data_IF_347037984528
#
_entry.id   IF_347037984528
#
_cell.length_a   1.000
_cell.length_b   1.000
_cell.length_c   1.000
_cell.angle_alpha   90.00
_cell.angle_beta   90.00
_cell.angle_gamma   90.00
#
_symmetry.space_group_name_H-M   'P 1'
#
loop_
_entity.id
_entity.type
_entity.pdbx_description
1 polymer ?
#
# COMPACT_ATOMS: atom_id res chain seq x y z
N UNK A 1 -49.39 -25.47 -14.35
CA UNK A 1 -49.62 -24.53 -13.70
C UNK A 1 -48.67 -24.48 -11.77
N UNK A 2 -47.51 -23.02 -12.15
CA UNK A 2 -47.05 -23.02 -10.91
C UNK A 2 -46.63 -24.12 -9.57
N UNK A 3 -45.63 -24.21 -9.15
CA UNK A 3 -44.64 -23.16 -9.00
C UNK A 3 -42.85 -23.33 -8.14
N UNK A 4 -41.87 -23.60 -8.53
CA UNK A 4 -40.66 -22.77 -7.77
C UNK A 4 -40.81 -22.59 -6.45
N UNK A 5 -39.93 -23.56 -5.68
CA UNK A 5 -38.58 -23.12 -6.12
C UNK A 5 -38.31 -22.76 -4.64
N UNK A 6 -37.84 -22.21 -3.09
CA UNK A 6 -36.19 -23.36 -3.48
C UNK A 6 -35.57 -22.47 -1.82
N UNK A 7 -34.55 -23.38 -0.96
CA UNK A 7 -33.51 -22.47 -0.44
C UNK A 7 -33.95 -22.63 1.57
N UNK A 8 -33.06 -23.47 2.29
CA UNK A 8 -33.12 -22.70 3.55
C UNK A 8 -31.96 -24.47 3.85
N UNK A 9 -30.94 -23.31 4.32
CA UNK A 9 -29.75 -23.87 4.92
C UNK A 9 -30.21 -25.06 6.06
N UNK A 10 -29.35 -25.79 6.03
CA UNK A 10 -28.92 -26.73 7.12
C UNK A 10 -27.64 -27.01 7.52
N UNK A 11 -26.74 -26.55 8.36
CA UNK A 11 -25.17 -27.03 8.31
C UNK A 11 -25.31 -28.44 8.88
N UNK A 12 -24.33 -29.33 8.16
CA UNK A 12 -23.95 -30.62 9.02
C UNK A 12 -22.17 -30.59 8.98
N UNK A 13 -21.90 -30.30 10.26
CA UNK A 13 -20.54 -30.73 10.52
C UNK A 13 -20.37 -32.63 10.09
N UNK A 14 -19.37 -32.66 9.26
CA UNK A 14 -19.13 -34.44 8.75
C UNK A 14 -17.79 -34.68 9.45
N UNK A 15 -18.06 -35.19 10.68
CA UNK A 15 -16.84 -36.23 11.51
C UNK A 15 -15.86 -36.71 9.91
N UNK A 16 -14.83 -36.75 10.33
CA UNK A 16 -13.50 -37.27 9.86
C UNK A 16 -13.22 -38.48 10.63
N UNK A 17 -14.30 -39.23 10.49
CA UNK A 17 -14.59 -40.86 11.02
C UNK A 17 -12.83 -41.07 11.04
N UNK A 18 -12.41 -41.75 11.72
CA UNK A 18 -11.32 -42.60 11.09
C UNK A 18 -11.64 -44.40 11.15
N UNK A 19 -11.64 -44.80 10.65
CA UNK A 19 -11.91 -46.16 10.19
C UNK A 19 -10.98 -46.89 9.65
N UNK A 20 -9.69 -48.13 10.33
CA UNK A 20 -9.29 -48.77 10.59
C UNK A 20 -9.36 -49.41 8.94
N UNK A 21 -8.13 -50.18 9.16
CA UNK A 21 -7.40 -51.21 7.94
C UNK A 21 -8.53 -52.35 7.50
N UNK A 22 -8.55 -52.48 6.86
CA UNK A 22 -9.69 -54.10 6.30
C UNK A 22 -8.81 -54.03 5.05
N UNK A 23 -7.98 -55.45 5.04
CA UNK A 23 -7.10 -56.29 4.09
C UNK A 23 -8.52 -56.91 3.05
N UNK A 24 -8.50 -56.47 2.04
CA UNK A 24 -9.23 -57.80 1.24
C UNK A 24 -8.43 -57.90 -0.32
N UNK A 25 -8.24 -58.61 -1.16
CA UNK A 25 -7.22 -58.95 -2.16
C UNK A 25 -8.72 -59.48 -2.96
N UNK A 26 -8.95 -58.86 -4.12
CA UNK A 26 -9.72 -60.01 -4.99
C UNK A 26 -10.25 -58.48 -6.56
N UNK A 27 -9.54 -59.17 -7.37
CA UNK A 27 -10.11 -59.54 -8.92
C UNK A 27 -10.53 -57.84 -9.36
N UNK A 28 -9.38 -58.09 -10.10
CA UNK A 28 -9.81 -56.29 -11.18
C UNK A 28 -10.62 -56.71 -12.56
N UNK A 29 -11.73 -56.16 -11.88
CA UNK A 29 -12.61 -55.44 -13.13
C UNK A 29 -12.64 -54.59 -14.05
N UNK A 30 -12.88 -53.95 -15.37
CA UNK A 30 -12.20 -53.15 -15.77
C UNK A 30 -13.52 -51.88 -15.70
N UNK A 31 -14.51 -51.84 -15.03
CA UNK A 31 -15.36 -50.66 -14.14
C UNK A 31 -14.34 -49.74 -13.15
N UNK A 32 -13.19 -50.57 -12.54
CA UNK A 32 -12.68 -49.97 -12.03
C UNK A 32 -11.33 -48.83 -12.25
N UNK A 33 -11.16 -49.35 -13.31
CA UNK A 33 -9.84 -48.61 -14.14
C UNK A 33 -10.82 -46.86 -14.89
N UNK A 34 -11.71 -47.29 -14.88
CA UNK A 34 -12.34 -46.35 -15.39
C UNK A 34 -12.71 -45.01 -14.39
N UNK A 35 -13.22 -46.01 -13.34
CA UNK A 35 -13.48 -44.85 -12.10
C UNK A 35 -12.32 -44.17 -11.51
N UNK A 36 -11.28 -45.17 -11.28
CA UNK A 36 -9.68 -44.53 -10.95
C UNK A 36 -8.99 -43.58 -12.22
N UNK A 37 -9.23 -43.44 -13.35
CA UNK A 37 -9.38 -42.14 -14.62
C UNK A 37 -10.19 -41.19 -13.99
N UNK A 38 -11.19 -41.94 -13.39
CA UNK A 38 -12.17 -40.20 -13.66
C UNK A 38 -11.94 -39.32 -12.33
N UNK A 39 -11.89 -40.15 -11.02
CA UNK A 39 -11.33 -39.76 -10.14
C UNK A 39 -9.76 -39.11 -9.90
N UNK A 40 -8.70 -39.57 -10.93
CA UNK A 40 -7.64 -38.58 -11.44
C UNK A 40 -7.76 -37.51 -12.41
N UNK A 41 -8.66 -37.55 -13.33
CA UNK A 41 -9.10 -36.56 -13.88
C UNK A 41 -9.72 -35.57 -12.90
N UNK A 42 -10.91 -35.79 -11.76
CA UNK A 42 -11.25 -35.01 -11.05
C UNK A 42 -10.05 -34.36 -9.97
N UNK A 43 -9.38 -34.53 -9.41
CA UNK A 43 -8.27 -34.25 -8.48
C UNK A 43 -7.13 -33.67 -9.34
N UNK A 44 -6.83 -33.74 -10.54
CA UNK A 44 -6.36 -33.09 -11.37
C UNK A 44 -6.68 -32.07 -11.47
N UNK A 45 -7.90 -31.59 -12.02
CA UNK A 45 -9.05 -30.33 -12.53
C UNK A 45 -8.96 -29.37 -11.18
N UNK A 46 -9.20 -30.28 -9.84
CA UNK A 46 -9.40 -29.68 -8.89
C UNK A 46 -7.95 -28.91 -7.77
N UNK A 47 -7.21 -29.63 -8.69
CA UNK A 47 -5.30 -29.45 -8.32
C UNK A 47 -5.13 -27.73 -9.56
N UNK A 48 -5.61 -28.65 -10.32
CA UNK A 48 -5.32 -27.15 -11.86
C UNK A 48 -6.27 -25.72 -11.43
N UNK A 49 -7.56 -26.29 -10.49
CA UNK A 49 -8.54 -25.08 -10.19
C UNK A 49 -7.86 -23.95 -8.78
N UNK A 50 -6.94 -24.80 -7.91
CA UNK A 50 -6.91 -24.51 -6.91
C UNK A 50 -5.17 -23.94 -7.09
N UNK A 51 -4.20 -24.54 -8.32
CA UNK A 51 -3.47 -23.65 -9.26
C UNK A 51 -3.94 -22.57 -9.19
N UNK A 52 -4.67 -22.26 -10.50
CA UNK A 52 -5.05 -21.36 -10.86
C UNK A 52 -5.70 -20.19 -9.98
N UNK A 53 -6.25 -20.47 -9.04
CA UNK A 53 -6.91 -19.67 -7.87
C UNK A 53 -5.44 -19.01 -6.90
N UNK A 54 -4.40 -19.93 -6.87
CA UNK A 54 -3.07 -19.44 -6.20
C UNK A 54 -2.24 -18.43 -7.62
N UNK A 55 -2.25 -19.00 -9.23
CA UNK A 55 -1.35 -18.37 -9.77
C UNK A 55 -1.94 -16.81 -10.57
N UNK A 56 -2.51 -16.24 -9.98
CA UNK A 56 -2.66 -14.74 -10.23
C UNK A 56 -1.68 -13.93 -9.09
N UNK A 57 -0.48 -14.63 -9.33
CA UNK A 57 0.66 -13.84 -9.03
C UNK A 57 1.59 -13.28 -10.53
N UNK A 58 1.53 -12.35 -11.18
CA UNK A 58 2.29 -12.09 -11.86
C UNK A 58 3.65 -11.72 -11.15
N UNK A 59 4.41 -11.90 -11.43
CA UNK A 59 5.94 -12.38 -11.02
C UNK A 59 6.35 -11.26 -10.47
N UNK A 60 6.28 -11.15 -9.39
CA UNK A 60 7.00 -10.28 -8.53
C UNK A 60 7.38 -8.71 -9.14
N UNK A 61 6.84 -7.60 -9.06
CA UNK A 61 6.99 -6.22 -9.44
C UNK A 61 7.31 -6.00 -7.77
N UNK A 62 9.06 -5.85 -7.61
CA UNK A 62 9.54 -5.88 -6.68
C UNK A 62 9.32 -4.26 -5.86
N UNK A 63 8.70 -4.22 -4.80
CA UNK A 63 7.71 -2.85 -4.70
C UNK A 63 8.96 -2.80 -3.55
N UNK A 64 9.29 -0.96 -4.04
CA UNK A 64 10.68 -0.69 -3.04
C UNK A 64 9.78 -0.32 -1.66
N UNK A 65 10.88 -0.53 -0.62
CA UNK A 65 10.50 -0.71 0.63
C UNK A 65 11.27 0.75 1.34
N UNK A 66 10.03 1.58 1.33
CA UNK A 66 10.18 2.97 2.33
C UNK A 66 10.47 3.04 3.44
N UNK A 67 10.16 1.97 4.00
CA UNK A 67 9.89 1.40 5.96
C UNK A 67 11.22 1.73 6.24
N UNK A 68 10.99 2.43 7.38
CA UNK A 68 12.00 2.91 8.30
C UNK A 68 12.07 4.51 8.84
N UNK A 69 13.09 4.71 9.81
CA UNK A 69 13.36 6.13 10.43
C UNK A 69 14.46 6.50 9.58
N UNK A 70 14.18 7.84 8.90
CA UNK A 70 14.60 8.90 8.41
C UNK A 70 15.05 10.35 9.16
N UNK A 71 16.44 10.38 9.18
CA UNK A 71 16.99 11.66 9.06
C UNK A 71 16.98 13.05 8.40
N UNK A 72 17.03 14.10 8.69
CA UNK A 72 17.24 14.75 7.45
C UNK A 72 18.78 15.26 8.09
N UNK A 73 19.43 14.55 6.46
CA UNK A 73 20.85 15.36 6.13
C UNK A 73 20.94 16.61 5.51
N UNK A 74 20.25 16.89 4.40
CA UNK A 74 20.38 18.27 3.70
C UNK A 74 18.70 18.79 3.29
N UNK A 75 18.60 20.22 3.47
CA UNK A 75 17.76 20.55 2.99
C UNK A 75 17.99 21.71 1.89
N UNK A 76 17.29 21.95 1.06
CA UNK A 76 17.76 23.04 0.18
C UNK A 76 16.16 24.00 -0.40
N UNK A 77 16.26 25.38 -0.42
CA UNK A 77 15.12 25.93 -0.65
C UNK A 77 14.14 25.79 0.12
N UNK A 78 14.02 25.78 1.58
CA UNK A 78 12.82 25.39 2.11
C UNK A 78 12.27 26.73 2.45
N UNK A 79 13.04 27.98 2.54
CA UNK A 79 12.43 29.36 2.90
C UNK A 79 11.60 29.46 1.52
N UNK A 80 12.25 29.34 0.42
CA UNK A 80 11.28 29.73 -0.74
C UNK A 80 9.83 29.24 -1.06
N UNK A 81 9.67 27.99 -0.51
CA UNK A 81 8.87 27.14 -0.28
C UNK A 81 7.62 28.01 0.45
N UNK A 82 7.90 27.87 1.62
CA UNK A 82 6.54 28.69 2.69
C UNK A 82 6.76 30.10 1.95
N UNK A 83 7.99 31.13 1.48
CA UNK A 83 7.72 32.77 0.76
C UNK A 83 6.38 32.20 -0.42
N UNK A 84 6.27 31.01 -1.64
CA UNK A 84 5.70 30.88 -2.42
C UNK A 84 4.21 30.43 -1.94
N UNK A 85 4.10 30.00 -0.54
CA UNK A 85 2.97 29.32 0.41
C UNK A 85 2.47 31.00 0.74
N UNK A 86 3.01 32.00 0.97
CA UNK A 86 2.42 33.32 1.28
C UNK A 86 2.58 33.56 2.69
N UNK A 87 3.90 32.31 3.32
CA UNK A 87 4.16 32.51 4.46
C UNK A 87 5.01 33.83 5.56
N UNK A 88 4.58 34.55 6.00
CA UNK A 88 5.31 35.98 6.64
C UNK A 88 6.81 36.01 6.58
N UNK A 89 7.58 36.36 6.49
CA UNK A 89 8.77 36.47 7.09
C UNK A 89 9.42 36.24 8.08
N UNK A 90 8.89 36.66 9.33
CA UNK A 90 8.96 36.03 10.43
C UNK A 90 8.78 35.06 10.54
N UNK A 91 7.42 34.15 10.37
CA UNK A 91 7.23 32.75 10.18
C UNK A 91 7.96 31.54 9.71
N UNK A 92 8.80 31.91 8.96
CA UNK A 92 9.27 31.37 7.84
C UNK A 92 10.74 31.24 9.05
N UNK A 93 11.44 32.37 8.98
CA UNK A 93 12.70 31.88 10.31
C UNK A 93 12.58 31.35 11.07
N UNK A 94 11.19 31.28 11.95
CA UNK A 94 10.79 30.19 13.31
C UNK A 94 10.22 29.12 12.38
N UNK A 95 10.16 28.86 11.21
CA UNK A 95 9.67 27.41 10.86
C UNK A 95 11.11 26.96 10.48
N UNK A 96 12.27 27.51 9.54
CA UNK A 96 12.96 26.83 9.34
C UNK A 96 13.73 26.59 10.33
N UNK A 97 13.72 27.27 11.53
CA UNK A 97 14.88 26.71 12.82
C UNK A 97 13.85 25.47 13.11
N UNK A 98 12.64 25.52 13.09
CA UNK A 98 11.82 23.97 13.86
C UNK A 98 12.12 22.62 13.05
N UNK A 99 12.16 23.34 11.71
CA UNK A 99 11.96 22.59 10.65
C UNK A 99 13.50 22.00 10.01
N UNK A 100 14.44 21.86 10.95
CA UNK A 100 15.96 22.21 10.38
C UNK A 100 16.75 20.99 10.64
N UNK A 101 15.79 19.59 11.49
CA UNK A 101 16.18 18.51 11.57
C UNK A 101 14.51 17.74 12.09
N UNK A 102 13.50 17.33 10.63
CA UNK A 102 12.75 16.38 11.01
C UNK A 102 12.63 15.25 11.25
N UNK A 103 12.19 14.36 12.32
CA UNK A 103 12.21 13.27 12.42
C UNK A 103 10.98 12.34 11.19
N UNK A 104 11.18 11.19 10.23
CA UNK A 104 10.28 10.71 9.25
C UNK A 104 10.58 9.67 9.64
N UNK A 105 9.35 9.35 10.48
CA UNK A 105 8.49 7.37 10.58
C UNK A 105 7.84 6.82 9.27
N UNK A 106 8.44 5.98 8.62
CA UNK A 106 7.42 5.25 7.67
C UNK A 106 7.08 4.27 7.39
N UNK A 107 6.27 3.26 8.13
CA UNK A 107 5.18 2.39 8.12
C UNK A 107 4.90 1.60 6.74
N UNK A 108 5.11 0.93 6.18
CA UNK A 108 4.76 0.26 4.58
C UNK A 108 4.22 -1.25 4.80
N UNK A 109 3.24 -1.60 4.27
CA UNK A 109 2.28 -2.59 4.17
C UNK A 109 2.04 -2.87 2.53
N UNK A 110 2.99 -3.43 1.97
CA UNK A 110 2.15 -2.84 0.28
C UNK A 110 2.13 -1.87 -0.35
N UNK A 111 0.94 -1.45 -0.58
CA UNK A 111 0.35 -0.18 -1.30
C UNK A 111 0.14 0.60 -0.35
N UNK A 112 -0.28 0.25 1.39
CA UNK A 112 -0.76 0.99 2.14
C UNK A 112 0.70 1.96 3.28
N UNK A 113 1.00 3.00 3.24
CA UNK A 113 1.56 3.55 3.58
C UNK A 113 0.85 4.23 4.89
N UNK A 114 2.05 4.43 6.04
CA UNK A 114 1.70 5.49 7.35
C UNK A 114 2.93 6.34 7.40
N UNK A 115 2.95 7.23 7.35
CA UNK A 115 3.97 8.42 7.55
C UNK A 115 4.00 9.76 8.50
N UNK A 116 5.02 9.60 9.35
CA UNK A 116 4.55 10.34 10.31
C UNK A 116 6.09 11.42 9.77
N UNK A 117 5.64 12.70 10.11
CA UNK A 117 6.50 13.54 10.13
C UNK A 117 7.06 14.30 11.46
N UNK A 118 7.75 14.29 12.25
CA UNK A 118 7.59 15.03 13.91
C UNK A 118 9.07 15.99 13.28
N UNK A 119 8.87 17.49 13.25
CA UNK A 119 9.44 18.49 13.57
C UNK A 119 9.45 18.83 15.05
N UNK A 120 10.33 19.77 15.33
CA UNK A 120 10.19 20.68 17.04
C UNK A 120 8.73 21.70 17.39
N UNK A 121 8.11 21.65 16.50
CA UNK A 121 6.65 22.50 16.31
C UNK A 121 5.60 22.03 16.10
N UNK A 122 5.81 20.85 15.05
CA UNK A 122 4.43 20.07 14.39
C UNK A 122 4.94 19.05 14.30
N UNK A 123 4.22 17.68 14.75
CA UNK A 123 4.06 16.61 14.18
C UNK A 123 2.51 16.40 13.40
N UNK A 124 3.11 15.43 12.38
CA UNK A 124 1.78 15.09 11.21
C UNK A 124 1.88 13.93 10.66
N UNK A 125 0.44 13.57 11.04
CA UNK A 125 0.53 11.70 10.54
C UNK A 125 -0.52 11.66 9.25
N UNK A 126 0.11 10.60 8.36
CA UNK A 126 -0.77 10.65 7.06
C UNK A 126 -0.60 9.33 6.83
N UNK A 127 -1.95 8.35 6.55
CA UNK A 127 -2.60 7.41 6.72
C UNK A 127 -3.02 6.95 5.02
N UNK A 128 -2.38 6.42 3.98
CA UNK A 128 -2.87 6.42 2.55
C UNK A 128 -2.65 5.17 2.16
N UNK A 129 -3.61 5.02 0.94
CA UNK A 129 -3.28 3.63 0.03
C UNK A 129 -2.62 4.08 -1.35
N UNK A 130 -1.66 3.49 -2.01
CA UNK A 130 -1.75 4.50 -3.33
C UNK A 130 -2.86 3.76 -4.71
N UNK A 131 -3.22 5.13 -5.07
CA UNK A 131 -4.10 4.94 -6.19
C UNK A 131 -5.20 5.43 -5.29
N UNK A 132 -5.86 5.81 -4.42
CA UNK A 132 -6.31 5.98 -3.50
C UNK A 132 -6.55 7.87 -3.08
N UNK A 133 -7.49 8.29 -2.76
CA UNK A 133 -7.66 9.77 -2.46
C UNK A 133 -7.60 9.49 -1.51
N UNK A 134 -6.93 10.60 -0.58
CA UNK A 134 -6.89 11.18 0.98
C UNK A 134 -7.27 12.12 1.45
N UNK A 135 -7.95 11.88 2.86
CA UNK A 135 -7.71 13.71 3.22
C UNK A 135 -6.48 13.94 3.83
N UNK A 136 -5.74 15.28 3.73
CA UNK A 136 -4.56 15.99 4.28
C UNK A 136 -4.84 17.28 4.73
N UNK A 137 -3.83 17.85 5.27
CA UNK A 137 -3.58 19.08 5.52
C UNK A 137 -2.61 19.48 5.17
N UNK A 138 -2.21 20.75 4.36
CA UNK A 138 -1.24 21.22 4.28
C UNK A 138 -0.02 22.10 5.10
N UNK A 139 0.98 22.19 4.73
CA UNK A 139 1.77 23.02 5.76
C UNK A 139 1.10 24.11 6.39
N UNK A 140 0.36 24.79 5.57
CA UNK A 140 0.12 26.26 6.18
C UNK A 140 -1.56 26.14 6.93
N UNK A 141 -1.92 24.72 7.28
CA UNK A 141 -3.20 24.37 7.25
C UNK A 141 -4.61 24.30 6.65
N UNK A 142 -4.51 24.76 5.58
CA UNK A 142 -5.09 24.08 4.39
C UNK A 142 -5.51 22.76 4.15
N UNK A 143 -7.22 22.31 4.42
CA UNK A 143 -7.65 20.89 3.93
C UNK A 143 -7.83 20.67 2.78
N UNK A 144 -7.02 19.62 2.32
CA UNK A 144 -7.09 19.34 1.03
C UNK A 144 -6.84 18.02 0.69
N UNK A 145 -7.28 17.29 -0.25
CA UNK A 145 -7.40 16.11 -1.11
C UNK A 145 -6.10 15.90 -1.70
N UNK A 146 -5.72 14.28 -1.37
CA UNK A 146 -4.62 13.71 -1.81
C UNK A 146 -4.93 12.48 -2.49
N UNK A 147 -3.68 12.90 -3.97
CA UNK A 147 -3.92 11.43 -4.50
C UNK A 147 -2.68 11.09 -4.74
N UNK A 148 -2.41 10.12 -3.90
CA UNK A 148 -0.50 9.20 -3.82
C UNK A 148 -0.44 8.53 -5.51
N UNK A 149 0.20 8.28 -6.29
CA UNK A 149 0.59 6.92 -7.46
C UNK A 149 2.02 6.76 -7.49
N UNK A 150 2.20 5.85 -7.85
CA UNK A 150 3.66 5.58 -8.45
C UNK A 150 4.10 6.34 -9.74
N UNK A 151 5.03 7.14 -9.27
CA UNK A 151 5.52 7.93 -10.81
C UNK A 151 6.56 7.15 -11.43
N UNK A 152 7.58 6.35 -10.72
CA UNK A 152 8.44 5.16 -11.56
C UNK A 152 8.70 3.94 -10.41
N UNK A 153 9.55 3.08 -10.69
CA UNK A 153 9.47 1.60 -9.62
C UNK A 153 9.55 2.81 -8.50
N UNK A 154 10.66 3.35 -8.24
CA UNK A 154 10.96 4.09 -6.91
C UNK A 154 10.71 5.37 -5.69
N UNK A 155 9.54 5.94 -6.93
CA UNK A 155 9.21 7.13 -7.09
C UNK A 155 7.59 7.25 -6.42
N UNK A 156 7.39 7.87 -5.48
CA UNK A 156 5.86 8.45 -5.49
C UNK A 156 5.85 9.62 -5.79
N UNK A 157 4.61 10.25 -6.37
CA UNK A 157 3.94 11.26 -6.49
C UNK A 157 2.52 11.72 -6.17
N UNK A 158 2.59 12.45 -5.38
CA UNK A 158 1.25 12.97 -4.74
C UNK A 158 0.53 13.76 -5.13
N UNK A 159 -0.54 14.53 -5.61
CA UNK A 159 -1.64 15.56 -5.88
C UNK A 159 -1.70 15.90 -4.81
N UNK A 160 -2.00 17.12 -4.48
CA UNK A 160 -2.64 17.86 -3.63
C UNK A 160 -3.10 18.78 -3.79
N UNK A 161 -5.24 18.65 -4.40
CA UNK A 161 -6.32 19.84 -4.48
C UNK A 161 -6.93 19.80 -3.53
N UNK A 162 -6.91 21.72 -3.06
CA UNK A 162 -7.13 22.21 -1.96
C UNK A 162 -8.89 21.88 -1.82
N UNK A 163 -9.58 21.66 -0.73
CA UNK A 163 -10.97 21.54 -0.85
C UNK A 163 -11.76 22.75 -0.67
N UNK A 164 -10.98 23.77 -0.40
CA UNK A 164 -11.76 24.98 -0.16
C UNK A 164 -11.03 26.40 -0.48
N UNK A 165 -10.94 27.73 -1.53
CA UNK A 165 -9.93 28.65 -1.70
C UNK A 165 -9.50 28.44 -3.06
N UNK A 166 -8.81 29.18 -3.50
CA UNK A 166 -7.90 29.28 -4.59
C UNK A 166 -6.60 29.54 -4.47
N UNK A 167 -5.79 28.53 -5.22
CA UNK A 167 -4.41 28.35 -4.55
C UNK A 167 -3.65 27.68 -5.41
N UNK A 168 -2.09 27.70 -5.55
CA UNK A 168 -1.66 27.32 -6.17
C UNK A 168 -1.57 25.48 -6.40
N UNK A 169 -1.06 24.78 -7.33
CA UNK A 169 -1.56 23.64 -7.55
C UNK A 169 -0.01 22.97 -6.63
N UNK A 170 -0.54 22.38 -5.65
CA UNK A 170 0.76 21.60 -4.55
C UNK A 170 0.64 20.27 -5.08
N UNK A 171 1.77 19.55 -4.52
CA UNK A 171 2.44 18.57 -5.02
C UNK A 171 3.57 17.97 -4.12
N UNK A 172 4.05 16.92 -3.57
CA UNK A 172 4.89 15.97 -2.92
C UNK A 172 5.26 15.00 -3.40
N UNK A 173 6.52 14.16 -3.94
CA UNK A 173 7.32 13.33 -4.01
C UNK A 173 8.40 12.91 -3.05
N UNK A 174 8.12 11.69 -3.27
CA UNK A 174 9.37 10.96 -2.21
C UNK A 174 9.82 9.50 -3.04
N UNK A 175 11.12 9.88 -3.62
CA UNK A 175 12.09 9.16 -4.17
C UNK A 175 13.17 8.36 -3.10
N UNK A 176 12.71 6.71 -3.77
CA UNK A 176 14.74 6.04 -2.98
C UNK A 176 15.60 6.33 -3.96
N UNK A 177 17.15 6.70 -3.25
CA UNK A 177 17.99 6.58 -4.83
C UNK A 177 18.88 6.00 -3.11
N UNK A 178 18.82 4.52 -3.32
CA UNK A 178 20.00 3.37 -2.50
C UNK A 178 19.83 3.67 -1.06
N UNK A 179 20.37 4.28 -0.02
CA UNK A 179 20.02 4.59 1.39
C UNK A 179 19.16 5.52 1.35
N UNK A 180 19.38 6.71 0.54
CA UNK A 180 18.74 7.78 0.96
C UNK A 180 16.99 8.15 0.45
N UNK A 181 16.25 9.01 0.66
CA UNK A 181 14.93 9.22 0.77
C UNK A 181 15.14 10.97 0.14
N UNK A 182 14.19 10.95 -1.06
CA UNK A 182 14.70 12.34 -1.61
C UNK A 182 13.18 13.12 -1.47
N UNK A 183 12.82 14.00 -0.67
CA UNK A 183 11.51 14.37 -0.95
C UNK A 183 11.44 15.58 -1.63
N UNK A 184 10.68 15.91 -2.33
CA UNK A 184 10.39 16.94 -3.79
C UNK A 184 9.20 17.82 -3.01
N UNK A 185 8.62 18.86 -2.99
CA UNK A 185 7.69 19.80 -2.74
C UNK A 185 7.93 20.96 -3.41
N UNK A 186 5.99 20.86 -4.58
CA UNK A 186 6.19 22.26 -5.18
C UNK A 186 7.18 22.18 -6.55
N UNK A 187 6.81 22.51 -7.61
CA UNK A 187 7.89 23.12 -9.13
C UNK A 187 9.61 23.35 -8.46
N UNK A 188 9.93 23.04 -7.40
CA UNK A 188 11.32 23.83 -6.64
C UNK A 188 12.07 23.33 -5.85
N UNK A 189 11.79 22.94 -5.11
CA UNK A 189 11.84 22.07 -3.67
C UNK A 189 12.70 20.61 -3.26
N UNK A 190 13.68 20.16 -3.33
CA UNK A 190 14.26 19.22 -2.67
C UNK A 190 14.60 18.81 -1.10
N UNK A 191 14.46 17.97 -0.63
CA UNK A 191 15.02 17.25 0.73
C UNK A 191 15.82 16.27 0.46
N UNK A 192 17.02 16.11 1.14
CA UNK A 192 17.58 14.91 1.06
C UNK A 192 17.77 14.24 2.82
N UNK A 193 17.00 12.98 2.62
CA UNK A 193 17.20 11.91 3.91
C UNK A 193 17.83 11.29 3.86
N UNK A 194 18.99 10.19 5.16
CA UNK A 194 18.85 9.15 4.82
C UNK A 194 18.47 8.17 6.14
N UNK A 195 18.45 6.60 5.73
CA UNK A 195 18.16 5.81 6.93
C UNK A 195 19.21 6.04 8.10
N UNK A 196 18.76 5.73 9.25
CA UNK A 196 19.41 5.80 10.28
C UNK A 196 19.22 4.64 11.03
#
# INVERSE_FOLDING_TARGET
MCGRGGGGRGGLVCCVGSLHTGRREGGSTGTDRRRERAWRKGVEETEDRRRRLTHNQNPTRKMPNFEGTWKMKNSENFEELLKALGVNAMLRKVAVAAASKPHVEIKQNGEHFYIKTSTTVRTTEINFVIGEEFNEETVDGRKCKSLATWETENKIYCKQTLLSGNGPKTFWSRELKGDELVLGYLQSLKLLLSLS
#
